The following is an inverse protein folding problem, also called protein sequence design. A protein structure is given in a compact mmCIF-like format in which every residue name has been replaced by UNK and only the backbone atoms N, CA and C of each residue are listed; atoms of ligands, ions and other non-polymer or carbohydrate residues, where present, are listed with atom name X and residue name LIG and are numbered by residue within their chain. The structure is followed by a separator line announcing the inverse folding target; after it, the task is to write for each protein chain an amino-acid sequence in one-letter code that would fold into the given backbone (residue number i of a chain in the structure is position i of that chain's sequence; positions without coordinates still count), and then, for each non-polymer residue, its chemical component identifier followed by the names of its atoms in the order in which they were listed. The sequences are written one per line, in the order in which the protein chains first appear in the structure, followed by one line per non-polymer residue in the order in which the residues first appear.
data_IF_461670330250
#
_entry.id   IF_461670330250
#
_cell.length_a   1.000
_cell.length_b   1.000
_cell.length_c   1.000
_cell.angle_alpha   90.00
_cell.angle_beta   90.00
_cell.angle_gamma   90.00
#
_symmetry.space_group_name_H-M   'P 1'
#
loop_
_entity.id
_entity.type
_entity.pdbx_description
1 polymer ?
#
# COMPACT_ATOMS: atom_id res chain seq x y z
N UNK A 1 20.51 -28.86 21.50
CA UNK A 1 19.34 -28.59 20.37
C UNK A 1 19.44 -27.72 19.41
N UNK A 2 19.93 -27.40 18.14
CA UNK A 2 19.48 -26.19 16.85
C UNK A 2 18.12 -26.39 16.36
N UNK A 3 17.31 -25.86 16.95
CA UNK A 3 15.72 -25.52 16.05
C UNK A 3 16.54 -24.69 14.70
N UNK A 4 16.62 -25.31 13.89
CA UNK A 4 16.65 -24.84 12.21
C UNK A 4 15.74 -23.92 12.40
N UNK A 5 15.74 -22.68 11.39
CA UNK A 5 14.66 -21.46 11.76
C UNK A 5 14.17 -21.86 10.91
N UNK A 6 12.81 -21.93 10.96
CA UNK A 6 11.31 -21.97 10.48
C UNK A 6 11.29 -20.23 9.39
N UNK A 7 11.02 -20.32 8.44
CA UNK A 7 10.99 -19.45 7.91
C UNK A 7 9.42 -18.93 7.87
N UNK A 8 8.43 -18.05 7.97
CA UNK A 8 7.32 -18.08 8.02
C UNK A 8 6.76 -18.00 6.34
N UNK A 9 7.03 -17.40 5.52
CA UNK A 9 7.12 -17.41 3.83
C UNK A 9 8.36 -18.67 3.13
N UNK A 10 8.03 -19.61 2.92
CA UNK A 10 8.60 -20.62 2.87
C UNK A 10 8.09 -21.43 2.03
N UNK A 11 8.93 -21.79 0.74
CA UNK A 11 8.64 -23.38 0.05
C UNK A 11 8.43 -24.06 0.77
N UNK A 12 8.47 -25.36 -0.03
CA UNK A 12 7.91 -27.08 0.91
C UNK A 12 9.51 -27.14 1.21
N UNK A 13 10.40 -26.82 1.28
CA UNK A 13 11.61 -27.22 1.97
C UNK A 13 12.28 -26.35 2.98
N UNK A 14 11.58 -25.31 2.99
CA UNK A 14 12.03 -24.50 4.55
C UNK A 14 12.54 -22.92 3.75
N UNK A 15 13.18 -22.70 1.86
CA UNK A 15 13.60 -22.07 1.58
C UNK A 15 13.07 -20.68 1.50
N UNK A 16 13.83 -20.03 1.04
CA UNK A 16 12.41 -18.37 0.22
C UNK A 16 12.10 -18.56 -1.14
N UNK A 17 10.88 -18.30 -1.07
CA UNK A 17 10.19 -18.12 -2.03
C UNK A 17 10.67 -17.31 -3.01
N UNK A 18 10.83 -17.73 -3.88
CA UNK A 18 10.55 -16.65 -5.42
C UNK A 18 9.71 -15.66 -5.51
N UNK A 19 10.18 -14.38 -5.65
CA UNK A 19 9.42 -13.40 -5.73
C UNK A 19 8.33 -13.33 -7.29
N UNK A 20 8.82 -13.86 -7.95
CA UNK A 20 7.69 -14.41 -9.49
C UNK A 20 6.66 -14.75 -8.90
N UNK A 21 6.92 -15.88 -7.81
CA UNK A 21 5.79 -16.79 -7.48
C UNK A 21 4.55 -15.82 -6.98
N UNK A 22 4.91 -14.86 -6.61
CA UNK A 22 4.18 -14.07 -5.89
C UNK A 22 3.08 -13.06 -6.65
N UNK A 23 3.94 -12.65 -7.63
CA UNK A 23 3.57 -12.18 -8.77
C UNK A 23 2.30 -13.06 -9.25
N UNK A 24 2.71 -14.02 -9.78
CA UNK A 24 1.79 -15.39 -10.40
C UNK A 24 0.79 -15.31 -9.92
N UNK A 25 0.97 -15.78 -8.17
CA UNK A 25 -0.75 -15.46 -7.40
C UNK A 25 -1.00 -14.57 -7.64
N UNK A 26 -0.95 -13.40 -7.78
CA UNK A 26 -1.77 -11.99 -7.58
C UNK A 26 -2.38 -12.15 -9.16
N UNK A 27 -1.64 -12.54 -10.17
CA UNK A 27 -2.07 -12.45 -11.56
C UNK A 27 -3.43 -13.50 -11.87
N UNK A 28 -2.75 -15.09 -11.05
CA UNK A 28 -3.97 -15.71 -11.32
C UNK A 28 -5.35 -15.61 -10.73
N UNK A 29 -5.38 -14.57 -9.36
CA UNK A 29 -6.34 -14.50 -8.25
C UNK A 29 -6.93 -13.10 -9.60
N UNK A 30 -6.41 -12.18 -9.66
CA UNK A 30 -7.10 -10.96 -10.71
C UNK A 30 -7.83 -11.91 -11.47
N UNK A 31 -6.99 -12.60 -12.40
CA UNK A 31 -7.91 -12.85 -13.73
C UNK A 31 -9.00 -13.81 -13.34
N UNK A 32 -8.81 -14.25 -12.72
CA UNK A 32 -10.28 -15.77 -12.22
C UNK A 32 -11.86 -14.58 -11.54
N UNK A 33 -11.03 -13.82 -10.96
CA UNK A 33 -12.23 -13.00 -10.39
C UNK A 33 -12.36 -11.68 -11.23
N UNK A 34 -11.99 -11.54 -12.34
CA UNK A 34 -12.19 -10.65 -12.98
C UNK A 34 -11.21 -8.87 -12.97
N UNK A 35 -10.87 -9.01 -11.65
CA UNK A 35 -9.98 -8.15 -10.98
C UNK A 35 -8.97 -7.36 -11.75
N UNK A 36 -9.05 -5.77 -11.92
CA UNK A 36 -7.82 -5.25 -12.59
C UNK A 36 -6.65 -5.77 -11.92
N UNK A 37 -5.52 -5.80 -12.93
CA UNK A 37 -4.01 -6.30 -12.10
C UNK A 37 -3.58 -5.17 -11.33
N UNK A 38 -3.10 -5.85 -10.41
CA UNK A 38 -2.20 -4.78 -9.54
C UNK A 38 -1.04 -5.52 -8.95
N UNK A 39 0.12 -5.15 -8.69
CA UNK A 39 1.48 -5.41 -8.30
C UNK A 39 1.66 -5.54 -6.72
N UNK A 40 2.74 -6.35 -6.62
CA UNK A 40 2.95 -6.00 -5.36
C UNK A 40 3.57 -5.07 -4.36
N UNK A 41 3.91 -3.90 -5.42
CA UNK A 41 3.67 -2.21 -4.89
C UNK A 41 3.08 -1.84 -4.99
N UNK A 42 1.89 -2.35 -5.61
CA UNK A 42 0.59 -1.68 -5.71
C UNK A 42 -0.12 -2.41 -4.46
N UNK A 43 -0.24 -2.98 -3.67
CA UNK A 43 -0.47 -3.07 -2.87
C UNK A 43 -0.09 -2.70 -1.77
N UNK A 44 1.17 -2.22 -1.30
CA UNK A 44 1.99 -0.83 -0.95
C UNK A 44 1.63 0.22 -1.13
N UNK A 45 1.39 0.55 -2.58
CA UNK A 45 0.69 2.51 -2.65
C UNK A 45 -0.30 1.81 -2.09
N UNK A 46 -1.60 0.83 -1.91
CA UNK A 46 -2.96 0.94 -1.44
C UNK A 46 -2.80 0.97 -0.25
N UNK A 47 -1.39 0.41 0.68
CA UNK A 47 -1.82 0.36 1.96
C UNK A 47 -1.41 1.86 2.98
N UNK A 48 -0.49 2.55 1.91
CA UNK A 48 -0.26 4.07 2.02
C UNK A 48 -1.08 4.88 1.88
N UNK A 49 -2.09 4.96 0.72
CA UNK A 49 -3.16 5.78 0.67
C UNK A 49 -4.38 5.61 1.96
N UNK A 50 -4.18 4.24 2.21
CA UNK A 50 -5.70 4.08 2.97
C UNK A 50 -4.79 4.39 4.38
N UNK A 51 -3.58 4.42 4.57
CA UNK A 51 -3.46 4.55 6.11
C UNK A 51 -3.14 6.09 6.23
N UNK A 52 -2.95 6.82 5.43
CA UNK A 52 -2.75 8.39 5.36
C UNK A 52 -4.50 8.49 5.43
N UNK A 53 -5.57 8.05 4.97
CA UNK A 53 -6.74 8.42 4.92
C UNK A 53 -7.72 8.03 6.27
N UNK A 54 -6.90 7.01 6.78
CA UNK A 54 -7.01 6.95 8.10
C UNK A 54 -6.77 8.11 9.48
N UNK A 55 -5.95 9.18 8.98
CA UNK A 55 -5.88 10.02 9.44
C UNK A 55 -4.25 9.98 10.17
N UNK A 56 -3.74 9.38 9.81
CA UNK A 56 -1.74 9.28 10.16
C UNK A 56 -1.35 9.84 9.14
N UNK A 57 0.02 10.61 10.46
CA UNK A 57 0.62 11.60 9.50
C UNK A 57 1.64 11.74 8.49
N UNK A 58 2.43 12.26 7.82
CA UNK A 58 3.23 11.48 6.90
C UNK A 58 4.76 10.92 7.41
N UNK A 59 4.77 11.41 8.77
CA UNK A 59 5.87 10.66 9.73
C UNK A 59 5.54 9.25 10.54
N UNK A 60 4.85 9.28 10.36
CA UNK A 60 4.07 7.42 10.90
C UNK A 60 3.75 6.49 9.82
N UNK A 61 4.01 7.45 8.35
CA UNK A 61 3.35 6.48 7.39
C UNK A 61 4.95 6.24 6.76
N UNK A 62 5.95 7.37 6.73
CA UNK A 62 7.33 7.28 6.77
C UNK A 62 7.89 5.97 7.56
N UNK A 63 7.86 5.94 9.10
CA UNK A 63 8.31 4.99 9.79
C UNK A 63 7.54 3.67 9.47
N UNK A 64 6.72 3.45 9.34
CA UNK A 64 5.69 2.24 9.08
C UNK A 64 6.47 1.67 7.70
N UNK A 65 6.30 2.77 6.74
CA UNK A 65 6.72 1.82 5.25
C UNK A 65 8.70 1.67 5.72
N UNK A 66 9.31 1.98 5.92
CA UNK A 66 10.75 2.57 6.16
C UNK A 66 11.15 3.14 4.84
N UNK A 67 11.91 3.95 4.69
CA UNK A 67 12.47 5.07 3.92
C UNK A 67 12.74 4.32 2.50
N UNK A 68 12.57 3.20 2.44
CA UNK A 68 13.00 2.45 1.27
C UNK A 68 12.20 3.40 -0.17
N UNK A 69 10.64 4.18 0.03
CA UNK A 69 10.62 4.00 -1.33
C UNK A 69 9.47 5.89 -0.59
N UNK A 70 10.39 6.74 0.18
CA UNK A 70 10.41 8.35 0.42
C UNK A 70 9.31 8.70 -0.99
N UNK A 71 9.92 8.71 -2.23
CA UNK A 71 9.17 9.47 -3.68
C UNK A 71 7.77 9.24 -4.08
N UNK A 72 7.74 7.41 -3.81
CA UNK A 72 6.21 6.72 -3.19
C UNK A 72 5.06 7.62 -2.25
N UNK A 73 5.67 7.80 -1.13
CA UNK A 73 5.02 8.51 -0.33
C UNK A 73 4.62 9.95 -0.35
N UNK A 74 5.58 10.23 -0.79
CA UNK A 74 5.70 12.18 -1.05
C UNK A 74 4.51 12.21 -2.16
N UNK A 75 4.70 11.19 -2.90
CA UNK A 75 3.49 11.09 -4.28
C UNK A 75 2.11 11.02 -4.21
N UNK A 76 2.25 10.20 -3.17
CA UNK A 76 0.92 9.24 -2.74
C UNK A 76 0.03 11.06 -1.57
N UNK A 77 1.33 10.81 -0.43
CA UNK A 77 0.50 12.33 0.39
C UNK A 77 0.03 13.29 -0.96
N UNK A 78 0.98 13.64 -2.09
CA UNK A 78 0.62 15.09 -2.75
C UNK A 78 -0.98 14.71 -3.18
N UNK A 79 -1.13 13.63 -3.65
CA UNK A 79 -2.33 13.16 -4.01
C UNK A 79 -3.40 13.25 -3.29
N UNK A 80 -3.58 12.53 -1.82
CA UNK A 80 -4.64 12.33 -0.69
C UNK A 80 -4.22 14.18 -0.30
N UNK A 81 -3.76 14.56 -0.08
CA UNK A 81 -4.02 16.22 0.17
C UNK A 81 -4.30 17.34 -0.28
N UNK A 82 -4.21 16.37 -1.67
CA UNK A 82 -4.95 17.98 -2.87
C UNK A 82 -6.40 17.27 -2.67
N UNK A 83 -6.47 15.91 -3.15
CA UNK A 83 -8.13 15.74 -2.61
C UNK A 83 -8.91 16.25 -1.48
N UNK A 84 -8.39 16.33 -0.36
CA UNK A 84 -8.32 16.50 0.96
C UNK A 84 -8.80 18.08 0.77
N UNK A 85 -8.09 18.55 0.37
CA UNK A 85 -8.06 20.22 0.15
C UNK A 85 -9.62 20.32 -0.92
N UNK A 86 -9.59 19.91 -1.87
CA UNK A 86 -10.73 19.92 -2.58
C UNK A 86 -11.99 19.75 -2.24
N UNK A 87 -11.99 18.41 -1.32
CA UNK A 87 -13.49 18.46 -0.36
C UNK A 87 -13.33 19.18 0.66
N UNK A 88 -12.46 19.89 1.29
CA UNK A 88 -12.64 20.74 2.39
C UNK A 88 -13.13 21.91 1.74
N UNK A 89 -12.55 22.09 0.70
CA UNK A 89 -13.18 23.31 0.16
C UNK A 89 -14.53 23.77 -0.52
N UNK A 90 -15.13 22.30 -1.12
CA UNK A 90 -16.23 21.96 -1.45
C UNK A 90 -17.65 22.09 0.21
N UNK A 91 -16.89 21.41 1.29
CA UNK A 91 -17.84 21.76 2.15
C UNK A 91 -17.75 22.76 2.85
N UNK A 92 -16.60 23.93 2.67
CA UNK A 92 -17.00 25.01 3.24
C UNK A 92 -17.44 26.02 2.47
N UNK A 93 -17.68 25.64 0.93
CA UNK A 93 -18.69 26.36 0.09
C UNK A 93 -20.11 25.87 0.01
N UNK A 94 -20.20 24.64 0.25
CA UNK A 94 -21.57 24.15 0.91
C UNK A 94 -21.59 25.25 2.10
N UNK A 95 -20.90 25.01 3.29
CA UNK A 95 -21.68 25.57 4.31
C UNK A 95 -21.73 27.11 4.43
N UNK A 96 -21.00 28.12 3.52
CA UNK A 96 -21.09 28.88 2.99
C UNK A 96 -21.70 29.71 2.33
N UNK A 97 -22.45 28.39 1.64
CA UNK A 97 -23.58 28.84 0.11
C UNK A 97 -23.35 29.43 -0.71
N UNK A 98 -21.93 29.54 -1.10
CA UNK A 98 -21.28 29.69 -2.53
C UNK A 98 -20.61 28.69 -3.40
#
# INVERSE_FOLDING_TARGET
MHYKQQLIFSNLQNDYLQPTITRKYIKQVCEKYELKEITTHGFRHTHCSLFFESGATIKEVQERLRHSDVQTTVNIYAHVTQDNKEKTAKLFANHVGI
#
